data_IF_715660647487
#
_entry.id   IF_715660647487
#
_cell.length_a   1.000
_cell.length_b   1.000
_cell.length_c   1.000
_cell.angle_alpha   90.00
_cell.angle_beta   90.00
_cell.angle_gamma   90.00
#
_symmetry.space_group_name_H-M   'P 1'
#
loop_
_entity.id
_entity.type
_entity.pdbx_description
1 polymer ?
#
# COMPACT_ATOMS: atom_id res chain seq x y z
N UNK A 1 -3.36 14.26 2.59
CA UNK A 1 -4.49 13.98 2.06
C UNK A 1 -4.24 12.50 1.69
N UNK A 2 -4.45 11.36 1.52
CA UNK A 2 -4.63 10.24 0.63
C UNK A 2 -5.44 9.84 -0.80
N UNK A 3 -4.88 9.79 -1.65
CA UNK A 3 -5.91 9.76 -2.94
C UNK A 3 -5.37 8.09 -3.51
N UNK A 4 -6.44 7.52 -2.89
CA UNK A 4 -6.25 6.16 -3.92
C UNK A 4 -7.14 5.73 -5.41
N UNK A 5 -5.83 5.33 -6.03
CA UNK A 5 -6.57 5.52 -8.03
C UNK A 5 -7.39 4.25 -7.95
N UNK A 6 -8.48 4.53 -8.54
CA UNK A 6 -10.00 3.56 -9.10
C UNK A 6 -9.40 2.21 -9.15
N UNK A 7 -8.00 2.44 -10.07
CA UNK A 7 -7.32 1.31 -11.08
C UNK A 7 -6.99 -0.01 -9.92
N UNK A 8 -6.95 0.09 -8.26
CA UNK A 8 -7.33 -0.81 -7.42
C UNK A 8 -7.67 -1.55 -7.82
N UNK A 9 -8.95 -1.19 -7.72
CA UNK A 9 -10.90 -2.00 -7.29
C UNK A 9 -10.79 -2.32 -8.62
N UNK A 10 -10.46 -1.78 -9.87
CA UNK A 10 -10.58 -2.46 -11.28
C UNK A 10 -9.90 -3.66 -11.69
N UNK A 11 -8.52 -3.85 -11.11
CA UNK A 11 -7.60 -4.67 -11.05
C UNK A 11 -7.92 -5.81 -9.95
N UNK A 12 -7.94 -5.51 -8.96
CA UNK A 12 -8.27 -6.55 -7.61
C UNK A 12 -9.92 -6.03 -6.87
N UNK A 13 -11.01 -6.81 -7.64
CA UNK A 13 -12.62 -6.48 -7.20
C UNK A 13 -12.44 -6.58 -5.76
N UNK A 14 -11.88 -7.40 -5.30
CA UNK A 14 -11.98 -7.42 -3.76
C UNK A 14 -11.65 -6.51 -3.15
N UNK A 15 -10.98 -5.53 -3.57
CA UNK A 15 -10.56 -4.43 -2.88
C UNK A 15 -11.17 -3.09 -3.28
N UNK A 16 -11.66 -2.95 -2.52
CA UNK A 16 -12.26 -1.35 -2.25
C UNK A 16 -11.15 0.16 -1.65
N UNK A 17 -11.28 1.31 -2.74
CA UNK A 17 -10.62 2.29 -2.45
C UNK A 17 -10.08 2.16 -1.14
N UNK A 18 -11.33 2.28 0.14
CA UNK A 18 -11.12 2.78 1.54
C UNK A 18 -10.85 1.67 2.05
N UNK A 19 -10.17 -0.03 1.45
CA UNK A 19 -9.49 -0.45 2.30
C UNK A 19 -8.12 -0.44 2.05
N UNK A 20 -7.62 0.26 1.02
CA UNK A 20 -6.25 0.30 0.93
C UNK A 20 -6.13 1.48 1.63
N UNK A 21 -7.08 2.41 1.65
CA UNK A 21 -7.05 3.76 2.64
C UNK A 21 -6.55 3.54 4.05
N UNK A 22 -7.56 2.37 4.84
CA UNK A 22 -7.69 2.09 6.21
C UNK A 22 -5.51 1.10 6.45
N UNK A 23 -5.59 0.50 5.57
CA UNK A 23 -4.63 -0.49 5.29
C UNK A 23 -3.08 0.58 5.46
N UNK A 24 -3.17 1.66 4.83
CA UNK A 24 -1.92 2.65 4.52
C UNK A 24 -2.16 3.13 5.62
N UNK A 25 -2.75 3.68 6.11
CA UNK A 25 -3.24 4.92 7.42
C UNK A 25 -2.83 4.16 8.99
N UNK A 26 -3.19 2.57 8.47
CA UNK A 26 -2.59 2.06 9.50
C UNK A 26 -1.60 0.93 9.81
N UNK A 27 -0.76 1.27 9.16
CA UNK A 27 0.69 0.63 8.19
C UNK A 27 1.21 -0.02 9.40
N UNK A 28 1.39 -0.94 9.61
CA UNK A 28 2.46 -1.48 10.36
C UNK A 28 3.43 -2.03 10.43
N UNK A 29 4.18 -1.54 8.96
CA UNK A 29 5.55 -1.43 8.46
C UNK A 29 5.60 -1.47 7.01
N UNK A 30 6.48 -0.06 6.55
CA UNK A 30 6.63 0.26 5.75
C UNK A 30 8.10 0.12 5.35
N UNK A 31 8.51 0.27 3.79
CA UNK A 31 9.82 0.67 3.34
C UNK A 31 10.31 1.38 2.10
N UNK A 32 10.85 1.94 2.35
CA UNK A 32 11.28 3.31 1.16
C UNK A 32 11.94 2.34 -0.26
N UNK A 33 11.28 2.31 -1.66
CA UNK A 33 12.29 1.94 -2.75
C UNK A 33 12.71 3.02 -3.35
N UNK A 34 14.27 3.39 -3.54
CA UNK A 34 14.48 4.50 -3.51
C UNK A 34 15.09 4.19 -4.75
N UNK A 35 15.33 3.07 -5.55
CA UNK A 35 15.90 3.03 -6.59
C UNK A 35 15.44 4.01 -8.08
N UNK A 36 14.44 4.49 -7.59
CA UNK A 36 13.55 5.18 -8.72
C UNK A 36 12.98 6.79 -7.82
N UNK A 37 12.63 7.69 -8.70
CA UNK A 37 12.45 8.93 -8.25
C UNK A 37 10.64 9.44 -9.34
N UNK A 38 9.63 9.56 -8.28
CA UNK A 38 10.06 9.91 -7.29
C UNK A 38 10.32 8.87 -6.31
N UNK A 39 10.80 8.66 -5.36
CA UNK A 39 10.82 7.50 -3.93
C UNK A 39 8.94 6.41 -4.42
N UNK A 40 9.38 5.49 -4.37
CA UNK A 40 8.25 4.10 -3.88
C UNK A 40 8.72 4.24 -2.31
N UNK A 41 7.28 3.83 -2.03
CA UNK A 41 7.46 3.28 -0.60
C UNK A 41 5.80 2.09 -0.49
N UNK A 42 6.54 1.10 -0.26
CA UNK A 42 5.74 0.04 -0.03
C UNK A 42 5.32 -0.01 1.56
N UNK A 43 4.22 -0.62 1.78
CA UNK A 43 3.47 -0.32 2.98
C UNK A 43 2.70 -1.68 3.69
N UNK A 44 2.18 -2.42 4.47
CA UNK A 44 1.43 -3.45 5.07
C UNK A 44 0.40 -3.06 6.02
N UNK A 45 -0.37 -3.21 5.76
CA UNK A 45 -1.60 -3.02 7.26
C UNK A 45 -2.45 -3.65 6.69
N UNK A 46 -3.64 -3.29 7.32
CA UNK A 46 -4.95 -3.99 7.73
C UNK A 46 -6.27 -3.37 7.22
N UNK A 47 -6.98 -3.93 6.41
CA UNK A 47 -8.65 -2.57 6.41
C UNK A 47 -9.01 -3.40 7.73
N UNK A 48 -10.70 -2.82 7.42
CA UNK A 48 -11.45 -2.68 8.67
C UNK A 48 -11.77 -4.28 9.07
N UNK A 49 -11.97 -5.16 8.30
CA UNK A 49 -12.16 -6.45 8.86
C UNK A 49 -11.01 -7.21 8.81
N UNK A 50 -9.66 -6.75 9.19
CA UNK A 50 -8.28 -7.41 9.33
C UNK A 50 -7.60 -8.15 8.21
N UNK A 51 -7.99 -7.96 6.73
CA UNK A 51 -7.47 -8.62 5.87
C UNK A 51 -5.95 -7.91 5.72
N UNK A 52 -4.80 -8.50 5.77
CA UNK A 52 -3.78 -8.08 5.58
C UNK A 52 -3.69 -7.56 4.18
N UNK A 53 -3.32 -6.52 3.98
CA UNK A 53 -3.09 -5.89 2.63
C UNK A 53 -1.49 -4.56 2.24
N UNK A 54 -0.86 -5.19 1.30
CA UNK A 54 0.25 -4.46 0.70
C UNK A 54 -0.26 -3.38 0.11
N UNK A 55 0.48 -2.19 0.04
CA UNK A 55 0.32 -1.38 -0.70
C UNK A 55 1.22 -0.39 -1.24
N UNK A 56 1.33 0.35 -2.32
CA UNK A 56 2.46 1.15 -3.18
C UNK A 56 1.94 2.35 -3.41
N UNK A 57 3.04 3.55 -2.81
CA UNK A 57 2.16 4.87 -3.11
C UNK A 57 3.66 6.08 -3.21
N UNK A 58 3.30 6.73 -3.35
CA UNK A 58 4.79 7.90 -3.25
C UNK A 58 3.72 8.94 -3.03
N UNK A 59 4.69 9.87 -2.66
CA UNK A 59 4.22 11.51 -1.93
C UNK A 59 4.21 12.53 -2.93
N UNK A 60 3.45 12.97 -3.38
CA UNK A 60 3.14 14.50 -3.97
C UNK A 60 4.33 15.72 -3.75
N UNK A 61 3.87 16.54 -4.04
CA UNK A 61 4.84 17.94 -4.25
C UNK A 61 4.20 18.94 -3.28
N UNK A 62 3.02 17.99 -3.09
CA UNK A 62 2.11 19.25 -2.02
C UNK A 62 1.97 18.59 -0.54
N UNK A 63 3.07 17.46 -0.67
CA UNK A 63 2.85 16.40 1.08
C UNK A 63 1.81 15.38 1.10
N UNK A 64 1.02 15.34 -0.12
CA UNK A 64 -0.16 14.52 0.02
C UNK A 64 0.42 12.92 -0.45
N UNK A 65 -0.47 12.29 -0.67
CA UNK A 65 0.03 10.84 -0.97
C UNK A 65 -0.87 9.78 -1.87
N UNK A 66 0.12 9.24 -3.27
CA UNK A 66 -1.20 8.91 -4.28
C UNK A 66 -1.19 7.09 -4.05
N UNK A 67 -1.59 6.36 -4.01
CA UNK A 67 -1.83 5.15 -3.58
C UNK A 67 -2.41 4.04 -5.02
N UNK A 68 -1.10 3.67 -6.04
CA UNK A 68 -1.75 2.77 -7.15
C UNK A 68 -1.91 1.72 -7.08
N UNK A 69 -1.22 1.05 -6.07
CA UNK A 69 -1.08 -0.41 -6.00
C UNK A 69 -2.01 -0.95 -4.58
N UNK A 70 -2.13 -1.92 -4.49
CA UNK A 70 -2.90 -2.84 -3.24
C UNK A 70 -2.93 -4.08 -3.57
N UNK A 71 -3.11 -4.85 -2.96
CA UNK A 71 -2.96 -6.98 -3.11
C UNK A 71 -3.24 -7.41 -1.70
N UNK A 72 -4.01 -8.53 -1.54
CA UNK A 72 -4.11 -9.10 -0.39
C UNK A 72 -4.43 -10.72 -0.74
N UNK A 73 -3.83 -11.84 -0.01
CA UNK A 73 -2.71 -10.94 1.00
C UNK A 73 -1.95 -10.80 0.63
N UNK A 74 -0.92 -9.69 1.06
CA UNK A 74 0.27 -9.04 0.59
C UNK A 74 1.21 -10.62 0.15
N UNK A 75 2.24 -10.37 -1.09
CA UNK A 75 3.49 -11.33 -1.17
C UNK A 75 4.16 -11.85 -0.80
N UNK A 76 4.77 -12.55 -1.07
CA UNK A 76 6.22 -12.82 -0.17
C UNK A 76 7.24 -11.83 -0.20
N UNK A 77 7.36 -11.29 -1.73
CA UNK A 77 8.48 -10.39 -1.91
C UNK A 77 8.20 -9.27 -0.99
N UNK A 78 6.71 -8.54 -0.97
CA UNK A 78 6.86 -7.35 0.42
C UNK A 78 6.86 -7.60 1.36
N UNK A 79 6.25 -8.76 1.75
CA UNK A 79 7.03 -9.39 3.30
C UNK A 79 8.06 -9.27 3.51
N UNK A 80 9.21 -10.12 2.92
CA UNK A 80 10.60 -9.93 3.28
C UNK A 80 11.04 -8.96 3.06
N UNK A 81 10.63 -8.31 2.17
CA UNK A 81 11.22 -6.43 2.18
C UNK A 81 10.76 -5.67 3.22
N UNK A 82 10.07 -6.13 3.72
CA UNK A 82 9.47 -5.42 5.17
C UNK A 82 9.93 -5.71 6.31
N UNK A 83 10.38 -7.09 6.40
CA UNK A 83 11.25 -8.19 7.67
C UNK A 83 10.18 -8.27 8.27
N UNK A 84 8.81 -8.95 7.37
CA UNK A 84 7.83 -9.93 7.79
C UNK A 84 7.87 -11.24 7.85
N UNK A 85 8.09 -11.31 6.87
CA UNK A 85 8.78 -13.04 6.16
C UNK A 85 10.12 -13.76 6.65
N UNK A 86 9.66 -15.05 7.28
CA UNK A 86 10.38 -15.58 8.16
C UNK A 86 11.63 -16.41 7.23
#
# INVERSE_FOLDING_TARGET
MIHVLDRIHERHPELEPDDARSAWEGAIAYAVRSDSRPFKYIAIGFDATGRSIETVGRRTSDGDWIIWHAFTPPTRKALRELGLGG
#
